data_IF_205784396608
#
_entry.id   IF_205784396608
#
_cell.length_a   1.000
_cell.length_b   1.000
_cell.length_c   1.000
_cell.angle_alpha   90.00
_cell.angle_beta   90.00
_cell.angle_gamma   90.00
#
_symmetry.space_group_name_H-M   'P 1'
#
loop_
_entity.id
_entity.type
_entity.pdbx_description
1 polymer ?
#
# COMPACT_ATOMS: atom_id res chain seq x y z
N UNK A 1 19.69 27.12 26.04
CA UNK A 1 19.98 28.63 25.14
C UNK A 1 18.60 28.87 25.67
N UNK A 2 18.82 30.33 26.81
CA UNK A 2 17.30 31.11 26.79
C UNK A 2 16.61 31.38 25.06
N UNK A 3 15.67 31.20 24.92
CA UNK A 3 15.09 31.93 24.01
C UNK A 3 14.65 33.46 24.35
N UNK A 4 15.13 34.25 22.96
CA UNK A 4 14.76 35.95 23.53
C UNK A 4 12.92 36.24 22.76
N UNK A 5 12.71 36.84 23.81
CA UNK A 5 11.43 37.10 23.57
C UNK A 5 10.82 38.14 22.40
N UNK A 6 11.95 38.68 21.87
CA UNK A 6 11.28 39.72 20.77
C UNK A 6 11.45 38.63 19.43
N UNK A 7 12.86 37.79 19.81
CA UNK A 7 13.00 36.93 18.24
C UNK A 7 11.75 36.10 18.47
N UNK A 8 11.31 35.29 19.29
CA UNK A 8 10.27 34.74 19.23
C UNK A 8 8.60 35.22 18.51
N UNK A 9 8.85 36.55 19.08
CA UNK A 9 7.63 37.32 18.46
C UNK A 9 7.65 37.97 17.37
N UNK A 10 9.04 38.15 16.90
CA UNK A 10 9.54 38.44 15.30
C UNK A 10 9.04 37.03 14.59
N UNK A 11 9.12 35.63 15.23
CA UNK A 11 9.18 34.42 14.41
C UNK A 11 7.09 34.19 13.97
N UNK A 12 7.08 34.36 15.19
CA UNK A 12 5.66 34.37 15.57
C UNK A 12 4.65 35.16 13.96
N UNK A 13 5.13 36.30 14.24
CA UNK A 13 4.69 37.80 13.23
C UNK A 13 4.34 37.19 12.25
N UNK A 14 6.30 37.19 11.54
CA UNK A 14 6.29 36.46 10.53
C UNK A 14 5.31 34.98 9.80
N UNK A 15 5.43 34.40 10.75
CA UNK A 15 4.79 33.01 10.31
C UNK A 15 3.04 33.23 9.81
N UNK A 16 3.02 34.12 11.00
CA UNK A 16 1.32 34.49 10.57
C UNK A 16 1.39 35.56 8.75
N UNK A 17 2.20 36.43 8.98
CA UNK A 17 2.36 36.87 7.35
C UNK A 17 2.27 36.27 6.80
N UNK A 18 2.97 34.67 6.25
CA UNK A 18 3.24 34.05 5.24
C UNK A 18 1.94 33.16 5.46
N UNK A 19 1.25 33.33 6.51
CA UNK A 19 -0.08 32.32 6.13
C UNK A 19 -1.71 33.44 5.84
N UNK A 20 -1.34 35.08 5.52
CA UNK A 20 -2.34 35.84 5.83
C UNK A 20 -3.32 35.50 4.64
N UNK A 21 -2.80 34.74 3.31
CA UNK A 21 -4.25 34.34 2.63
C UNK A 21 -4.80 33.24 2.37
N UNK A 22 -4.12 32.69 4.11
CA UNK A 22 -5.18 31.13 4.15
C UNK A 22 -5.70 31.59 6.01
N UNK A 23 -7.18 30.98 5.65
CA UNK A 23 -7.86 31.13 6.30
C UNK A 23 -7.61 30.46 7.82
N UNK A 24 -6.58 30.30 8.73
CA UNK A 24 -6.05 29.58 9.91
C UNK A 24 -6.96 29.55 10.80
N UNK A 25 -7.88 30.51 10.59
CA UNK A 25 -9.46 30.67 11.92
C UNK A 25 -10.18 30.03 11.78
N UNK A 26 -10.84 29.25 10.51
CA UNK A 26 -11.65 28.48 10.33
C UNK A 26 -10.98 27.52 9.81
N UNK A 27 -11.39 26.13 10.62
CA UNK A 27 -10.63 24.81 10.50
C UNK A 27 -11.26 24.73 9.04
N UNK A 28 -12.32 24.46 9.00
CA UNK A 28 -13.26 24.19 7.96
C UNK A 28 -13.21 24.59 6.24
N UNK A 29 -12.36 25.97 6.45
CA UNK A 29 -12.01 26.76 5.19
C UNK A 29 -10.96 26.29 5.13
N UNK A 30 -9.98 26.18 5.81
CA UNK A 30 -8.71 26.25 5.48
C UNK A 30 -8.08 24.13 5.66
N UNK A 31 -9.25 23.32 5.66
CA UNK A 31 -9.18 22.08 4.96
C UNK A 31 -9.29 22.24 3.65
N UNK A 32 -10.49 23.47 2.85
CA UNK A 32 -11.01 23.00 1.54
C UNK A 32 -9.29 24.08 0.69
N UNK A 33 -8.83 24.69 1.72
CA UNK A 33 -7.31 25.74 0.80
C UNK A 33 -6.39 24.45 1.18
N UNK A 34 -5.99 23.72 2.06
CA UNK A 34 -5.21 21.89 1.96
C UNK A 34 -5.33 21.59 1.15
N UNK A 35 -6.93 20.90 0.68
CA UNK A 35 -7.14 20.09 -0.36
C UNK A 35 -7.13 20.81 -1.34
N UNK A 36 -7.21 22.02 -1.84
CA UNK A 36 -7.01 22.49 -3.49
C UNK A 36 -5.35 22.64 -3.51
N UNK A 37 -4.54 22.62 -2.50
CA UNK A 37 -2.95 22.90 -2.99
C UNK A 37 -3.04 21.50 -3.79
N UNK A 38 -2.66 22.36 -4.98
CA UNK A 38 -1.52 21.33 -5.90
C UNK A 38 -0.40 20.68 -6.14
N UNK A 39 0.48 21.90 -5.94
CA UNK A 39 1.95 22.28 -6.10
C UNK A 39 2.76 21.46 -4.83
N UNK A 40 3.92 21.25 -4.64
CA UNK A 40 4.49 21.07 -3.41
C UNK A 40 5.28 21.85 -2.92
N UNK A 41 5.77 22.95 -3.56
CA UNK A 41 6.53 24.44 -3.13
C UNK A 41 5.06 25.28 -2.46
N UNK A 42 4.19 25.08 -3.17
CA UNK A 42 3.05 25.84 -1.98
C UNK A 42 3.00 25.17 -0.60
N UNK A 43 2.54 23.60 -1.00
CA UNK A 43 2.63 23.11 0.68
C UNK A 43 3.74 23.08 1.34
N UNK A 44 4.78 23.60 0.92
CA UNK A 44 6.20 23.69 1.61
C UNK A 44 6.01 25.14 2.60
N UNK A 45 5.59 25.86 1.68
CA UNK A 45 5.49 27.41 2.38
C UNK A 45 4.65 27.49 3.72
N UNK A 46 3.68 27.13 3.32
CA UNK A 46 2.40 27.34 4.53
C UNK A 46 3.07 25.86 5.43
N UNK A 47 3.33 24.47 5.04
CA UNK A 47 4.08 24.04 6.17
C UNK A 47 4.98 24.39 6.84
N UNK A 48 6.01 25.33 6.18
CA UNK A 48 7.13 25.71 7.27
C UNK A 48 6.46 26.98 8.37
N UNK A 49 5.67 27.37 7.55
CA UNK A 49 5.08 28.75 8.59
C UNK A 49 4.05 28.39 9.85
N UNK A 50 3.59 27.14 9.14
CA UNK A 50 2.93 26.30 10.17
C UNK A 50 3.07 25.42 11.30
N UNK A 51 4.99 25.10 10.49
CA UNK A 51 5.50 24.35 11.90
C UNK A 51 6.11 25.03 12.49
N UNK A 52 6.85 26.74 11.94
CA UNK A 52 7.39 27.46 13.15
C UNK A 52 6.52 28.12 14.03
N UNK A 53 5.19 28.33 13.67
CA UNK A 53 4.33 28.40 14.99
C UNK A 53 4.12 26.66 15.94
N UNK A 54 4.35 26.11 15.40
CA UNK A 54 4.22 24.90 16.80
C UNK A 54 5.16 25.11 17.02
N UNK A 55 6.46 24.66 16.98
CA UNK A 55 7.58 25.22 17.53
C UNK A 55 7.78 26.10 18.32
N UNK A 56 7.74 27.14 17.73
CA UNK A 56 7.89 28.43 18.90
C UNK A 56 6.66 28.36 20.14
N UNK A 57 5.65 27.58 19.91
CA UNK A 57 4.82 27.42 21.10
C UNK A 57 4.98 26.08 21.70
N UNK A 58 5.88 25.35 21.47
CA UNK A 58 6.21 24.83 22.02
C UNK A 58 7.98 24.99 23.08
N UNK A 59 8.86 26.14 22.49
CA UNK A 59 9.16 26.96 23.27
C UNK A 59 8.70 27.82 24.61
N UNK A 60 7.58 28.21 23.75
CA UNK A 60 6.80 29.46 24.72
C UNK A 60 5.97 28.17 25.99
N UNK A 61 5.39 27.34 25.63
CA UNK A 61 5.38 26.28 26.93
C UNK A 61 5.77 25.56 28.19
N UNK A 62 7.18 25.21 27.48
CA UNK A 62 8.15 25.52 28.60
C UNK A 62 9.20 25.89 29.22
N UNK A 63 8.26 27.58 29.15
CA UNK A 63 9.63 29.11 29.44
C UNK A 63 8.95 29.35 30.05
N UNK A 64 10.14 29.70 31.33
CA UNK A 64 9.58 30.29 33.26
C UNK A 64 9.34 31.59 32.76
N UNK A 65 9.91 32.31 31.84
CA UNK A 65 9.61 33.98 31.88
C UNK A 65 7.96 34.52 31.15
N UNK A 66 7.76 35.19 32.16
CA UNK A 66 6.19 35.63 31.94
C UNK A 66 5.91 36.29 30.48
N UNK A 67 6.75 37.03 30.31
CA UNK A 67 6.77 37.82 28.98
C UNK A 67 7.17 36.89 28.03
N UNK A 68 7.29 35.61 27.91
CA UNK A 68 7.58 34.95 26.57
C UNK A 68 6.13 33.93 26.72
N UNK A 69 5.57 33.82 28.16
CA UNK A 69 4.42 32.89 28.49
C UNK A 69 2.89 33.57 27.67
N UNK A 70 3.20 35.24 28.11
CA UNK A 70 1.77 35.69 27.49
C UNK A 70 1.54 35.97 26.16
N UNK A 71 2.92 35.20 25.12
CA UNK A 71 2.58 35.32 23.59
C UNK A 71 1.74 33.78 23.33
N UNK A 72 1.83 33.06 24.73
CA UNK A 72 0.67 32.27 24.14
C UNK A 72 -0.69 32.50 23.59
N UNK A 73 -1.13 33.53 24.47
CA UNK A 73 -2.38 34.19 24.25
C UNK A 73 -2.89 34.51 22.28
N UNK A 74 -1.91 34.87 21.94
CA UNK A 74 -1.51 34.86 20.47
C UNK A 74 -1.88 33.60 19.06
N UNK A 75 -2.07 32.53 19.82
CA UNK A 75 -1.57 31.05 18.93
C UNK A 75 -2.64 29.96 19.34
N UNK A 76 -3.49 29.66 18.81
CA UNK A 76 -4.33 28.89 18.70
C UNK A 76 -3.75 27.83 18.47
N UNK A 77 -2.55 26.78 19.50
CA UNK A 77 -2.33 25.74 19.14
C UNK A 77 -3.02 23.98 18.70
N UNK A 78 -4.51 24.25 18.69
CA UNK A 78 -5.31 23.34 18.68
C UNK A 78 -5.73 23.61 17.20
N UNK A 79 -5.51 24.23 16.83
CA UNK A 79 -6.11 24.33 15.28
C UNK A 79 -4.68 25.05 14.33
N UNK A 80 -3.29 24.89 15.51
CA UNK A 80 -2.13 25.04 14.55
C UNK A 80 -1.68 23.23 14.39
N UNK A 81 -1.77 22.65 15.42
CA UNK A 81 -1.69 21.15 15.33
C UNK A 81 -2.84 20.29 14.51
N UNK A 82 -3.60 20.68 14.11
CA UNK A 82 -4.69 20.03 13.23
C UNK A 82 -4.38 20.24 12.23
N UNK A 83 -3.95 21.82 11.95
CA UNK A 83 -3.50 22.24 10.41
C UNK A 83 -2.30 21.30 10.12
N UNK A 84 -1.54 21.07 10.93
CA UNK A 84 -0.10 20.89 10.68
C UNK A 84 -0.29 19.23 10.02
N UNK A 85 -1.14 18.49 10.98
CA UNK A 85 -1.38 16.86 10.65
C UNK A 85 -2.02 17.87 8.98
N UNK A 86 -2.87 18.05 8.71
CA UNK A 86 -3.41 17.86 7.48
C UNK A 86 -2.85 18.41 6.41
N UNK A 87 -1.70 19.17 6.69
CA UNK A 87 -0.77 19.14 5.82
C UNK A 87 -0.33 17.97 5.51
N UNK A 88 0.72 17.69 6.65
CA UNK A 88 1.25 16.63 6.11
C UNK A 88 1.07 15.46 5.86
N UNK A 89 -0.95 15.27 5.59
CA UNK A 89 -1.48 13.71 4.73
C UNK A 89 -1.33 14.69 3.28
N UNK A 90 -1.90 15.61 3.00
CA UNK A 90 -1.56 16.22 1.61
C UNK A 90 -0.01 16.33 1.40
N UNK A 91 1.17 16.50 1.95
CA UNK A 91 2.63 15.62 1.48
C UNK A 91 2.30 14.67 1.28
N UNK A 92 2.10 13.67 1.85
CA UNK A 92 1.95 12.00 1.56
C UNK A 92 1.27 12.46 0.66
N UNK A 93 -0.35 12.46 0.10
CA UNK A 93 -0.81 12.47 -1.31
C UNK A 93 -0.36 13.01 -2.40
N UNK A 94 0.67 14.22 -2.33
CA UNK A 94 1.19 14.81 -3.58
C UNK A 94 2.64 14.00 -4.15
N UNK A 95 3.30 13.69 -2.92
CA UNK A 95 3.92 12.38 -3.44
C UNK A 95 3.87 11.48 -4.15
N UNK A 96 2.59 10.39 -3.42
CA UNK A 96 2.10 9.30 -3.72
C UNK A 96 1.43 9.59 -5.43
N UNK A 97 0.72 11.10 -5.61
CA UNK A 97 0.89 11.08 -7.15
C UNK A 97 1.98 11.24 -8.06
N UNK A 98 2.79 11.93 -7.33
CA UNK A 98 4.17 11.87 -7.99
C UNK A 98 4.41 10.82 -8.47
N UNK A 99 4.89 9.58 -7.62
CA UNK A 99 5.54 8.84 -7.43
C UNK A 99 4.36 8.06 -8.56
N UNK A 100 3.41 7.72 -8.45
CA UNK A 100 2.10 7.10 -9.61
C UNK A 100 2.49 7.52 -11.12
N UNK A 101 2.74 8.73 -11.10
CA UNK A 101 2.82 9.21 -12.37
C UNK A 101 4.38 9.25 -12.98
N UNK A 102 5.07 9.20 -11.65
CA UNK A 102 6.71 8.93 -12.40
C UNK A 102 7.32 7.16 -12.51
N UNK A 103 6.13 6.21 -12.24
CA UNK A 103 6.08 5.19 -12.21
C UNK A 103 6.16 4.37 -13.22
N UNK A 104 6.73 4.67 -14.69
CA UNK A 104 6.90 4.41 -15.81
C UNK A 104 7.18 3.27 -15.80
N UNK A 105 8.79 3.27 -14.63
CA UNK A 105 9.16 1.32 -14.53
C UNK A 105 9.67 1.33 -13.13
N UNK A 106 8.67 1.30 -12.09
CA UNK A 106 9.32 1.36 -10.79
C UNK A 106 8.69 -0.12 -9.94
N UNK A 107 9.60 -0.92 -9.06
CA UNK A 107 8.70 -1.80 -8.24
C UNK A 107 7.22 -1.76 -7.69
N UNK A 108 6.54 -2.86 -8.16
CA UNK A 108 5.04 -2.86 -7.92
C UNK A 108 5.19 -2.98 -6.36
N UNK A 109 5.90 -2.53 -5.00
CA UNK A 109 5.23 -2.50 -4.14
C UNK A 109 5.09 -1.14 -3.35
N UNK A 110 6.13 -0.02 -4.09
CA UNK A 110 6.35 1.07 -3.92
C UNK A 110 4.60 1.85 -4.37
N UNK A 111 4.09 1.21 -5.64
CA UNK A 111 2.70 1.83 -6.21
C UNK A 111 1.76 1.58 -5.16
N UNK A 112 2.08 0.41 -4.18
CA UNK A 112 0.80 -0.20 -3.05
C UNK A 112 0.62 1.22 -2.23
N UNK A 113 1.57 1.12 -1.60
CA UNK A 113 2.15 1.88 -0.45
C UNK A 113 1.45 3.63 -0.91
N UNK A 114 1.92 3.95 -2.08
CA UNK A 114 1.32 4.95 -2.77
C UNK A 114 -0.20 5.27 -2.94
N UNK A 115 -1.15 4.38 -3.64
CA UNK A 115 -2.33 3.45 -3.16
C UNK A 115 -3.22 4.11 -2.24
N UNK A 116 -2.73 3.25 -0.86
CA UNK A 116 -2.67 3.45 0.06
C UNK A 116 -3.03 4.82 1.00
N UNK A 117 -1.47 5.58 0.60
CA UNK A 117 -1.89 6.95 0.64
C UNK A 117 -2.73 7.96 0.28
N UNK A 118 -2.81 7.73 -1.33
CA UNK A 118 -4.16 8.16 -2.27
C UNK A 118 -5.65 8.22 -1.61
N UNK A 119 -5.82 7.02 -1.31
CA UNK A 119 -7.32 6.25 -0.37
C UNK A 119 -7.54 7.00 0.86
N UNK A 120 -6.14 7.09 1.48
CA UNK A 120 -6.76 7.74 3.27
C UNK A 120 -6.52 8.81 3.42
N UNK A 121 -6.14 9.87 2.33
CA UNK A 121 -6.39 10.86 1.91
C UNK A 121 -7.61 11.54 1.77
N UNK A 122 -8.22 10.56 0.68
CA UNK A 122 -9.68 10.83 0.17
C UNK A 122 -10.89 10.19 0.78
N UNK A 123 -10.44 9.59 1.85
CA UNK A 123 -11.18 9.04 3.39
C UNK A 123 -11.50 10.29 4.00
N UNK A 124 -10.54 10.53 4.49
CA UNK A 124 -10.56 11.50 5.35
C UNK A 124 -10.61 13.01 4.95
N UNK A 125 -10.60 13.95 4.40
CA UNK A 125 -11.14 15.00 3.60
C UNK A 125 -12.22 14.64 2.84
N UNK A 126 -12.80 13.69 2.69
CA UNK A 126 -13.99 13.20 2.03
C UNK A 126 -14.41 14.28 0.17
N UNK A 127 -12.82 13.90 0.21
CA UNK A 127 -12.40 14.39 -1.68
C UNK A 127 -13.01 15.30 -2.15
N UNK A 128 -14.44 15.84 -1.94
CA UNK A 128 -15.13 16.95 -2.36
C UNK A 128 -16.04 17.42 -1.59
N UNK A 129 -16.26 18.86 -1.51
CA UNK A 129 -17.55 20.01 -0.96
C UNK A 129 -18.44 20.01 -1.91
N UNK A 130 -18.42 19.79 -3.40
CA UNK A 130 -19.38 19.39 -4.46
C UNK A 130 -20.37 17.99 -4.23
N UNK A 131 -19.44 17.03 -3.39
CA UNK A 131 -20.88 16.18 -3.36
C UNK A 131 -21.64 16.06 -2.48
N UNK A 132 -22.65 15.83 -2.25
CA UNK A 132 -23.81 15.12 -1.49
C UNK A 132 -23.16 14.18 -0.31
N UNK A 133 -23.97 14.53 0.80
CA UNK A 133 -23.25 13.80 2.15
C UNK A 133 -23.39 12.00 2.02
N UNK A 134 -24.72 11.88 1.41
CA UNK A 134 -24.51 10.04 0.69
C UNK A 134 -23.21 9.97 -0.17
N UNK A 135 -23.05 10.69 -0.83
CA UNK A 135 -22.20 9.85 -1.83
C UNK A 135 -20.97 10.44 -1.58
N UNK A 136 -20.21 11.18 -0.54
CA UNK A 136 -19.45 11.01 0.23
C UNK A 136 -19.32 10.11 1.30
N UNK A 137 -20.36 9.48 1.90
CA UNK A 137 -20.12 8.56 2.42
C UNK A 137 -20.24 7.05 1.64
N UNK A 138 -21.12 6.90 0.69
CA UNK A 138 -21.24 5.87 -0.30
C UNK A 138 -19.42 5.50 -0.58
N UNK A 139 -18.95 6.44 -1.66
CA UNK A 139 -17.65 6.39 -2.20
C UNK A 139 -16.78 6.20 -0.97
N UNK A 140 -16.67 7.17 0.13
CA UNK A 140 -15.50 6.27 1.37
C UNK A 140 -16.06 5.28 1.74
N UNK A 141 -16.91 4.81 1.59
CA UNK A 141 -17.05 2.77 2.00
C UNK A 141 -16.27 2.42 0.89
N UNK A 142 -16.18 2.28 -0.60
CA UNK A 142 -16.06 1.97 -1.44
C UNK A 142 -14.46 1.98 -1.52
N UNK A 143 -13.85 3.25 -0.79
CA UNK A 143 -12.60 3.38 -0.99
C UNK A 143 -12.17 2.48 -0.06
N UNK A 144 -12.68 2.42 1.74
CA UNK A 144 -12.16 1.32 2.21
C UNK A 144 -11.84 0.01 2.06
N UNK A 145 -13.01 -0.53 0.99
CA UNK A 145 -13.52 -1.65 0.93
C UNK A 145 -11.89 -1.84 -0.41
N UNK A 146 -11.75 -0.94 -1.43
CA UNK A 146 -10.60 -1.33 -2.06
C UNK A 146 -9.15 -1.01 -1.37
N UNK A 147 -9.40 -0.27 -0.34
CA UNK A 147 -7.75 -0.42 0.49
C UNK A 147 -7.45 -1.27 1.34
N UNK A 148 -8.96 -2.57 2.08
CA UNK A 148 -8.79 -3.59 2.40
C UNK A 148 -8.40 -4.82 1.59
N UNK A 149 -8.81 -4.60 0.38
CA UNK A 149 -8.24 -5.83 -0.85
C UNK A 149 -6.70 -5.43 -1.01
N UNK A 150 -6.07 -4.22 -1.61
CA UNK A 150 -4.94 -3.87 -1.47
C UNK A 150 -3.84 -4.51 -0.33
N UNK A 151 -4.43 -3.96 0.85
CA UNK A 151 -3.53 -4.64 1.87
C UNK A 151 -3.61 -6.02 2.07
N UNK A 152 -4.78 -6.93 1.58
CA UNK A 152 -4.86 -8.52 2.07
C UNK A 152 -5.07 -9.44 0.96
N UNK A 153 -4.52 -8.93 0.01
CA UNK A 153 -4.83 -9.61 -1.42
C UNK A 153 -3.24 -10.62 -0.83
N UNK A 154 -3.78 -11.57 -1.04
CA UNK A 154 -3.01 -12.99 -0.74
C UNK A 154 -1.07 -13.24 -2.16
N UNK A 155 -1.70 -12.75 -3.25
CA UNK A 155 -0.68 -12.48 -4.36
C UNK A 155 -0.22 -11.05 -4.79
N UNK A 156 0.08 -10.32 -4.02
CA UNK A 156 0.26 -8.59 -4.44
C UNK A 156 1.39 -9.28 -5.87
N UNK A 157 1.70 -9.62 -6.44
CA UNK A 157 2.50 -9.94 -7.20
C UNK A 157 2.45 -10.61 -8.86
N UNK A 158 0.87 -10.84 -8.34
CA UNK A 158 -0.17 -11.67 -9.38
C UNK A 158 -0.70 -10.34 -10.19
N UNK A 159 -0.72 -10.93 -11.53
CA UNK A 159 -1.74 -10.53 -12.94
C UNK A 159 -2.63 -9.44 -12.13
N UNK A 160 -3.37 -10.41 -11.68
CA UNK A 160 -4.43 -10.07 -11.30
C UNK A 160 -5.31 -8.55 -10.24
N UNK A 161 -3.95 -8.81 -9.49
CA UNK A 161 -3.61 -7.40 -8.22
C UNK A 161 -3.10 -6.70 -9.24
N UNK A 162 -2.17 -6.96 -10.26
CA UNK A 162 -1.38 -5.91 -11.11
C UNK A 162 -2.45 -5.13 -11.71
N UNK A 163 -3.43 -6.09 -12.59
CA UNK A 163 -4.50 -4.99 -13.15
C UNK A 163 -5.30 -4.37 -11.96
N UNK A 164 -5.50 -4.99 -11.27
CA UNK A 164 -6.87 -4.18 -9.87
C UNK A 164 -6.08 -2.75 -9.60
N UNK A 165 -4.69 -2.79 -9.38
CA UNK A 165 -4.02 -1.91 -8.61
C UNK A 165 -3.82 -0.57 -10.01
N UNK A 166 -3.23 -1.48 -11.33
CA UNK A 166 -3.20 -0.32 -12.22
C UNK A 166 -4.76 0.36 -12.73
N UNK A 167 -5.98 0.01 -12.36
CA UNK A 167 -7.38 0.63 -12.93
C UNK A 167 -7.42 1.52 -11.78
N UNK A 168 -7.47 1.26 -10.29
CA UNK A 168 -7.63 1.54 -9.17
C UNK A 168 -6.79 2.84 -9.17
N UNK A 169 -5.50 2.76 -9.46
CA UNK A 169 -4.92 4.32 -9.88
C UNK A 169 -5.65 5.49 -10.39
N UNK A 170 -5.77 4.72 -11.54
CA UNK A 170 -6.09 5.53 -13.01
C UNK A 170 -7.90 6.42 -12.29
N UNK A 171 -8.44 5.16 -11.79
CA UNK A 171 -9.85 6.02 -11.10
C UNK A 171 -9.56 6.79 -9.61
N UNK A 172 -8.53 6.75 -8.73
CA UNK A 172 -8.42 7.69 -8.06
C UNK A 172 -7.96 8.64 -8.20
N UNK A 173 -7.30 9.18 -9.52
CA UNK A 173 -6.84 10.13 -10.23
C UNK A 173 -7.83 11.20 -10.74
N UNK A 174 -8.98 10.24 -11.37
CA UNK A 174 -10.05 10.83 -11.86
C UNK A 174 -10.83 11.95 -10.67
N UNK A 175 -10.73 13.22 -11.04
CA UNK A 175 -11.67 14.27 -9.92
C UNK A 175 -12.98 13.80 -10.03
N UNK A 176 -13.48 13.53 -8.63
CA UNK A 176 -14.65 13.04 -8.21
C UNK A 176 -15.66 14.20 -8.28
N UNK A 177 -16.32 14.64 -9.11
CA UNK A 177 -17.80 15.28 -8.65
C UNK A 177 -19.40 14.88 -9.06
N UNK A 178 -20.00 15.51 -8.46
CA UNK A 178 -21.61 15.38 -8.57
C UNK A 178 -22.28 14.67 -9.87
N UNK A 179 -21.09 14.99 -11.18
CA UNK A 179 -22.15 14.47 -12.93
C UNK A 179 -21.77 13.33 -12.69
N UNK A 180 -19.73 13.14 -12.87
CA UNK A 180 -19.44 11.68 -12.62
C UNK A 180 -19.28 10.79 -11.43
N UNK A 181 -20.19 10.77 -10.53
CA UNK A 181 -19.93 10.16 -9.22
C UNK A 181 -20.58 9.21 -9.28
N UNK A 182 -21.91 8.39 -10.17
CA UNK A 182 -22.00 7.30 -10.42
C UNK A 182 -21.28 5.82 -11.37
N UNK A 183 -20.47 6.93 -12.26
CA UNK A 183 -19.78 6.10 -12.79
C UNK A 183 -18.44 5.63 -12.14
N UNK A 184 -17.59 6.47 -11.06
CA UNK A 184 -16.65 6.21 -10.57
C UNK A 184 -16.67 5.04 -9.79
N UNK A 185 -18.22 5.32 -8.92
CA UNK A 185 -18.90 4.79 -8.08
C UNK A 185 -19.04 3.14 -8.13
N UNK A 186 -19.85 2.61 -9.58
CA UNK A 186 -19.37 2.00 -10.37
C UNK A 186 -18.61 1.01 -10.66
N UNK A 187 -17.65 1.85 -11.28
CA UNK A 187 -16.40 1.40 -11.62
C UNK A 187 -15.74 0.78 -10.36
N UNK A 188 -15.03 1.59 -9.11
CA UNK A 188 -14.71 0.85 -8.13
C UNK A 188 -15.49 0.07 -7.61
N UNK A 189 -16.83 0.00 -7.16
CA UNK A 189 -17.60 -1.42 -6.92
C UNK A 189 -17.37 -2.60 -8.01
N UNK A 190 -16.83 -2.07 -8.98
CA UNK A 190 -16.64 -3.42 -9.92
C UNK A 190 -16.05 -3.99 -9.57
N UNK A 191 -14.33 -3.34 -9.86
CA UNK A 191 -13.12 -3.54 -9.55
C UNK A 191 -12.70 -4.64 -8.06
N UNK A 192 -13.47 -3.51 -7.17
CA UNK A 192 -13.55 -4.60 -5.92
C UNK A 192 -14.12 -5.68 -6.25
N UNK A 193 -14.85 -6.00 -6.67
CA UNK A 193 -15.75 -7.80 -6.79
C UNK A 193 -14.43 -8.20 -7.68
N UNK A 194 -14.12 -7.81 -8.40
CA UNK A 194 -12.89 -8.83 -9.44
C UNK A 194 -11.91 -9.12 -8.77
N UNK A 195 -11.37 -8.34 -7.62
CA UNK A 195 -10.54 -8.48 -6.90
C UNK A 195 -10.84 -9.20 -5.83
N UNK A 196 -11.93 -9.04 -5.19
CA UNK A 196 -12.18 -9.92 -3.90
C UNK A 196 -12.93 -11.68 -4.66
N UNK A 197 -13.24 -11.65 -5.92
CA UNK A 197 -13.68 -13.03 -6.31
C UNK A 197 -12.10 -13.84 -6.54
N UNK A 198 -10.98 -13.34 -7.18
CA UNK A 198 -9.96 -13.41 -7.39
C UNK A 198 -8.92 -13.99 -6.31
N UNK A 199 -9.05 -12.80 -4.72
CA UNK A 199 -9.22 -13.07 -3.89
C UNK A 199 -9.24 -14.75 -3.29
N UNK A 200 -10.99 -14.60 -3.24
CA UNK A 200 -11.71 -15.74 -2.61
C UNK A 200 -11.30 -17.11 -3.64
N UNK A 201 -10.61 -17.01 -5.09
CA UNK A 201 -10.52 -18.46 -5.71
C UNK A 201 -9.21 -18.44 -5.61
N UNK A 202 -8.45 -17.69 -4.70
CA UNK A 202 -6.67 -17.72 -3.83
C UNK A 202 -6.58 -18.95 -3.31
N UNK A 203 -7.36 -18.09 -2.01
CA UNK A 203 -7.95 -18.58 -0.60
C UNK A 203 -8.60 -20.17 -0.82
N UNK A 204 -9.43 -20.45 -2.03
CA UNK A 204 -9.46 -21.89 -2.05
C UNK A 204 -8.37 -22.79 -2.59
N UNK A 205 -7.77 -22.13 -3.39
CA UNK A 205 -6.53 -22.49 -3.77
C UNK A 205 -5.54 -22.77 -2.40
N UNK A 206 -5.44 -21.94 -1.70
CA UNK A 206 -4.48 -21.79 -0.66
C UNK A 206 -4.65 -23.27 0.47
N UNK A 207 -6.16 -23.25 0.25
CA UNK A 207 -6.68 -25.01 1.17
C UNK A 207 -5.94 -26.11 0.75
N UNK A 208 -5.88 -25.81 -1.20
CA UNK A 208 -5.39 -27.22 -1.45
C UNK A 208 -4.34 -27.92 -1.12
N UNK A 209 -3.45 -26.63 -0.85
CA UNK A 209 -2.07 -26.63 -0.54
C UNK A 209 -1.74 -26.67 0.61
N UNK A 210 -2.43 -27.13 1.86
CA UNK A 210 -2.07 -27.11 3.30
C UNK A 210 -1.86 -25.21 4.12
N UNK A 211 -2.38 -24.46 3.50
CA UNK A 211 -2.04 -23.14 3.76
C UNK A 211 -0.59 -22.76 2.79
N UNK A 212 0.30 -23.50 2.13
CA UNK A 212 1.52 -23.32 1.56
C UNK A 212 1.22 -21.84 0.43
N UNK A 213 1.66 -20.66 0.85
CA UNK A 213 1.09 -19.74 -0.12
C UNK A 213 2.13 -19.69 -1.40
N UNK A 214 3.28 -20.11 -1.69
CA UNK A 214 4.30 -20.47 -2.29
C UNK A 214 4.11 -21.67 -3.60
N UNK A 215 3.26 -22.59 -2.72
CA UNK A 215 3.06 -23.33 -4.15
C UNK A 215 1.43 -23.26 -4.47
N UNK A 216 1.00 -22.27 -4.09
CA UNK A 216 -0.44 -21.51 -4.87
C UNK A 216 -0.03 -20.59 -5.84
N UNK A 217 1.01 -19.53 -5.55
CA UNK A 217 1.85 -18.20 -6.34
C UNK A 217 2.52 -19.39 -7.54
N UNK A 218 3.00 -20.37 -7.24
CA UNK A 218 3.60 -21.14 -8.28
C UNK A 218 2.50 -21.74 -9.18
N UNK A 219 1.71 -22.22 -8.27
CA UNK A 219 0.38 -22.45 -9.44
C UNK A 219 -0.56 -21.20 -9.97
N UNK A 220 -0.57 -20.92 -9.78
CA UNK A 220 -1.07 -19.43 -10.33
C UNK A 220 -0.36 -19.25 -11.58
N UNK A 221 1.28 -18.82 -11.31
CA UNK A 221 1.97 -18.22 -12.10
C UNK A 221 2.05 -19.52 -13.40
N UNK A 222 1.90 -20.88 -13.27
CA UNK A 222 2.02 -22.15 -14.15
C UNK A 222 0.75 -21.99 -15.22
N UNK A 223 -0.92 -21.19 -14.36
CA UNK A 223 -1.53 -20.81 -14.85
C UNK A 223 -1.78 -19.88 -15.93
N UNK A 224 -1.15 -18.82 -15.48
CA UNK A 224 -0.55 -17.70 -16.50
C UNK A 224 -0.49 -18.00 -17.74
N UNK A 225 0.68 -18.95 -17.58
CA UNK A 225 1.41 -19.06 -18.80
C UNK A 225 0.87 -20.46 -19.82
N UNK A 226 -0.05 -20.74 -19.27
CA UNK A 226 -1.55 -21.69 -19.96
C UNK A 226 -0.16 -23.13 -20.07
N UNK A 227 0.56 -23.27 -18.67
CA UNK A 227 1.56 -24.81 -18.99
C UNK A 227 0.49 -26.29 -18.77
N UNK A 228 -0.58 -26.21 -18.40
CA UNK A 228 -1.10 -27.40 -17.90
C UNK A 228 -2.75 -26.86 -17.89
N UNK A 229 -3.23 -27.80 -17.44
CA UNK A 229 -4.73 -27.80 -17.16
C UNK A 229 -4.42 -27.88 -15.50
N UNK A 230 -5.38 -27.10 -14.75
CA UNK A 230 -5.79 -27.07 -13.05
C UNK A 230 -5.14 -28.17 -12.43
N UNK A 231 -5.70 -29.27 -12.67
CA UNK A 231 -5.65 -30.49 -12.28
C UNK A 231 -4.13 -31.24 -12.64
N UNK A 232 -3.56 -31.05 -13.35
CA UNK A 232 -2.31 -31.62 -13.43
C UNK A 232 -1.31 -30.77 -13.08
N UNK A 233 -1.26 -29.50 -12.61
CA UNK A 233 -0.66 -28.48 -12.21
C UNK A 233 -0.39 -28.94 -10.84
N UNK A 234 -1.88 -29.12 -9.94
CA UNK A 234 -2.00 -29.45 -8.79
C UNK A 234 -1.69 -30.78 -8.27
N UNK A 235 -1.53 -31.88 -9.30
CA UNK A 235 -0.99 -33.35 -9.38
C UNK A 235 0.57 -33.09 -8.84
N UNK A 236 1.29 -32.68 -10.12
CA UNK A 236 2.26 -32.08 -10.10
C UNK A 236 3.17 -31.19 -8.55
N UNK A 237 2.63 -30.47 -8.47
CA UNK A 237 3.05 -29.67 -7.22
C UNK A 237 2.63 -30.37 -5.84
N UNK A 238 1.55 -30.79 -5.89
CA UNK A 238 1.20 -31.74 -4.59
C UNK A 238 2.15 -32.83 -4.56
N UNK A 239 2.80 -33.35 -5.62
CA UNK A 239 3.70 -35.21 -5.21
C UNK A 239 5.00 -34.47 -4.53
N UNK A 240 5.40 -32.71 -5.58
CA UNK A 240 6.71 -32.50 -5.77
C UNK A 240 6.74 -31.37 -3.77
N UNK A 241 5.62 -31.14 -3.34
CA UNK A 241 5.58 -30.84 -2.13
C UNK A 241 5.37 -32.06 -1.07
N UNK A 242 5.26 -32.91 -1.21
CA UNK A 242 5.36 -34.25 0.08
C UNK A 242 6.76 -34.78 0.02
N UNK A 243 7.10 -34.46 -1.68
CA UNK A 243 9.07 -34.89 -1.44
C UNK A 243 9.69 -34.35 -0.74
N UNK A 244 9.45 -32.76 -1.23
CA UNK A 244 10.41 -31.97 -0.38
C UNK A 244 10.28 -31.72 0.67
N UNK A 245 9.27 -32.20 1.45
CA UNK A 245 8.73 -31.68 2.88
C UNK A 245 9.55 -32.98 4.17
N UNK A 246 9.49 -34.06 2.76
CA UNK A 246 9.79 -35.46 3.37
C UNK A 246 11.45 -35.35 3.44
N UNK A 247 12.05 -34.78 2.60
CA UNK A 247 13.55 -34.35 2.57
C UNK A 247 14.15 -32.89 3.49
N UNK A 248 13.33 -32.39 3.55
CA UNK A 248 13.36 -31.51 4.64
C UNK A 248 13.62 -31.96 5.90
N UNK A 249 12.47 -32.87 6.26
CA UNK A 249 12.26 -33.46 7.42
C UNK A 249 13.64 -34.50 7.98
N UNK A 250 14.19 -35.39 6.89
CA UNK A 250 14.85 -36.45 7.00
C UNK A 250 16.44 -35.33 7.19
N UNK A 251 16.50 -33.82 7.58
CA UNK A 251 17.78 -33.21 7.17
C UNK A 251 18.95 -33.38 5.95
N UNK A 252 18.17 -34.06 4.81
CA UNK A 252 18.83 -33.94 3.91
C UNK A 252 19.60 -32.52 3.18
N UNK A 253 18.87 -32.00 3.21
CA UNK A 253 19.01 -30.69 3.01
C UNK A 253 18.73 -29.36 4.05
N UNK A 254 19.51 -28.78 3.88
CA UNK A 254 19.18 -27.05 4.88
C UNK A 254 18.84 -26.17 4.06
N UNK A 255 17.37 -26.20 4.30
CA UNK A 255 16.69 -24.10 3.72
C UNK A 255 17.44 -23.27 3.02
N UNK A 256 18.80 -22.95 3.48
CA UNK A 256 19.97 -21.90 3.68
C UNK A 256 20.56 -22.35 2.79
N UNK A 257 20.95 -23.27 2.05
CA UNK A 257 21.57 -23.22 0.69
C UNK A 257 21.48 -23.19 -0.32
N UNK A 258 21.14 -22.01 -1.34
CA UNK A 258 20.01 -21.43 -2.45
C UNK A 258 20.54 -22.70 -3.49
N UNK A 259 21.31 -23.08 -4.08
CA UNK A 259 22.04 -24.27 -5.03
C UNK A 259 21.42 -25.60 -4.45
N UNK A 260 21.59 -25.67 -2.94
CA UNK A 260 21.01 -26.97 -2.43
C UNK A 260 19.70 -27.33 -2.70
N UNK A 261 18.67 -26.28 -2.54
CA UNK A 261 17.36 -26.51 -2.39
C UNK A 261 16.75 -26.28 -3.62
N UNK A 262 17.49 -25.50 -5.11
CA UNK A 262 16.97 -25.64 -6.07
C UNK A 262 17.62 -26.71 -6.93
N UNK A 263 18.60 -27.42 -6.16
CA UNK A 263 19.15 -28.25 -7.02
C UNK A 263 18.25 -29.88 -6.42
N UNK A 264 17.14 -29.88 -5.11
CA UNK A 264 16.37 -30.26 -4.71
C UNK A 264 15.35 -30.47 -5.42
N UNK A 265 14.62 -29.20 -5.69
CA UNK A 265 13.40 -28.95 -6.33
C UNK A 265 13.31 -29.42 -7.72
N UNK A 266 14.35 -29.51 -8.70
CA UNK A 266 14.76 -29.99 -10.11
C UNK A 266 14.79 -31.81 -9.53
N UNK A 267 15.86 -32.63 -8.29
CA UNK A 267 15.05 -34.04 -8.38
C UNK A 267 13.80 -34.24 -8.45
N UNK A 268 13.40 -33.34 -7.79
CA UNK A 268 12.28 -34.38 -7.12
C UNK A 268 11.04 -33.82 -8.07
N UNK A 269 11.21 -32.81 -8.95
CA UNK A 269 10.34 -32.38 -10.16
C UNK A 269 10.97 -33.46 -11.24
N UNK A 270 11.63 -33.84 -11.57
CA UNK A 270 12.52 -35.39 -12.79
C UNK A 270 11.53 -36.70 -12.13
N UNK A 271 11.40 -36.74 -10.36
CA UNK A 271 11.10 -38.16 -9.69
C UNK A 271 9.22 -37.91 -10.23
N UNK A 272 8.85 -37.06 -9.99
CA UNK A 272 7.68 -36.76 -10.25
C UNK A 272 6.99 -36.68 -11.29
N UNK A 273 7.78 -36.58 -12.93
CA UNK A 273 8.04 -36.94 -13.93
C UNK A 273 7.19 -38.19 -14.37
N UNK A 274 8.72 -38.83 -13.64
CA UNK A 274 8.85 -40.57 -13.81
C UNK A 274 7.29 -41.47 -13.57
N UNK A 275 7.07 -41.01 -12.26
CA UNK A 275 6.21 -41.38 -11.51
C UNK A 275 4.70 -41.42 -11.94
N UNK A 276 4.78 -39.72 -12.47
CA UNK A 276 3.69 -39.73 -12.92
C UNK A 276 3.96 -39.42 -15.08
N UNK A 277 3.79 -40.41 -15.87
CA UNK A 277 4.11 -40.10 -17.10
C UNK A 277 2.59 -39.13 -17.73
N UNK A 278 1.35 -39.10 -17.14
CA UNK A 278 0.78 -37.99 -17.73
C UNK A 278 1.06 -36.35 -17.43
N UNK A 279 2.03 -36.32 -16.86
CA UNK A 279 2.73 -34.93 -16.93
C UNK A 279 3.97 -34.62 -17.62
N UNK A 280 4.37 -35.29 -18.52
CA UNK A 280 5.03 -35.48 -19.55
C UNK A 280 5.42 -34.36 -20.34
N UNK A 281 4.06 -33.49 -20.38
CA UNK A 281 4.08 -32.38 -21.34
C UNK A 281 4.50 -31.02 -20.19
N UNK A 282 4.62 -31.56 -19.11
CA UNK A 282 5.51 -30.56 -18.08
C UNK A 282 7.19 -30.12 -17.65
N UNK A 283 7.63 -31.53 -18.93
CA UNK A 283 8.83 -31.33 -18.43
C UNK A 283 9.72 -30.45 -19.13
N UNK A 284 9.45 -30.08 -19.89
CA UNK A 284 9.41 -28.92 -20.72
C UNK A 284 10.02 -27.57 -19.73
N UNK A 285 9.38 -27.37 -19.01
CA UNK A 285 9.17 -25.59 -18.13
C UNK A 285 9.46 -26.22 -16.60
N UNK A 286 10.55 -27.21 -16.46
CA UNK A 286 11.20 -27.94 -15.27
C UNK A 286 11.94 -26.99 -14.52
N UNK A 287 12.54 -25.91 -15.51
CA UNK A 287 13.47 -25.56 -15.23
C UNK A 287 12.75 -23.77 -14.94
N UNK A 288 11.16 -23.56 -15.42
CA UNK A 288 10.77 -22.17 -15.23
C UNK A 288 9.79 -22.68 -13.42
N UNK A 289 9.60 -24.19 -13.46
CA UNK A 289 8.74 -24.42 -12.20
C UNK A 289 9.40 -24.51 -11.21
N UNK A 290 10.84 -24.37 -11.34
CA UNK A 290 11.52 -24.70 -10.00
C UNK A 290 12.38 -23.67 -9.81
N UNK A 291 12.98 -22.50 -11.04
CA UNK A 291 12.66 -21.28 -10.08
C UNK A 291 11.63 -20.53 -9.56
N UNK A 292 10.45 -20.88 -10.06
CA UNK A 292 9.44 -20.04 -9.63
C UNK A 292 9.37 -20.10 -8.26
N UNK A 293 9.04 -21.65 -8.23
CA UNK A 293 8.92 -22.26 -6.49
C UNK A 293 9.78 -21.77 -5.80
N UNK A 294 11.50 -21.88 -6.19
CA UNK A 294 12.30 -21.47 -5.87
C UNK A 294 12.15 -19.92 -4.94
N UNK A 295 12.05 -19.09 -5.94
CA UNK A 295 11.64 -17.78 -5.64
C UNK A 295 10.61 -17.50 -4.34
N UNK A 296 9.62 -17.90 -4.38
CA UNK A 296 8.41 -18.10 -3.99
C UNK A 296 8.61 -18.75 -2.60
N UNK A 297 9.26 -20.05 -2.25
CA UNK A 297 9.85 -20.31 -1.16
C UNK A 297 10.67 -19.43 -0.22
N UNK A 298 11.82 -19.06 -0.96
CA UNK A 298 12.60 -17.91 -0.36
C UNK A 298 12.10 -16.49 0.25
N UNK A 299 11.05 -16.32 -0.73
CA UNK A 299 10.35 -14.86 -0.33
C UNK A 299 9.29 -15.07 0.87
N UNK A 300 8.60 -16.25 1.14
CA UNK A 300 7.87 -16.17 1.84
C UNK A 300 8.82 -16.47 3.20
N UNK A 301 9.92 -17.63 3.05
CA UNK A 301 10.58 -17.88 4.52
C UNK A 301 11.27 -16.36 5.35
N UNK A 302 10.86 -14.94 4.45
CA UNK A 302 11.89 -13.89 4.94
C UNK A 302 10.77 -13.39 5.39
N UNK A 303 9.58 -13.62 5.23
CA UNK A 303 7.92 -12.99 5.85
C UNK A 303 7.74 -13.62 7.24
N UNK A 304 8.66 -14.76 7.82
CA UNK A 304 8.50 -14.99 9.11
C UNK A 304 7.01 -15.64 9.35
N UNK A 305 7.02 -16.93 8.60
CA UNK A 305 6.15 -18.19 8.50
C UNK A 305 6.77 -18.99 9.41
N UNK A 306 8.05 -19.33 10.47
CA UNK A 306 8.05 -20.17 11.24
C UNK A 306 7.63 -19.85 12.67
N UNK A 307 6.26 -20.21 12.96
CA UNK A 307 5.56 -20.47 14.33
C UNK A 307 4.62 -21.64 14.49
N UNK A 308 4.98 -22.52 14.37
CA UNK A 308 4.39 -23.75 15.21
C UNK A 308 4.73 -25.09 15.11
N UNK A 309 5.96 -25.40 16.19
CA UNK A 309 6.12 -26.49 17.10
C UNK A 309 5.22 -26.25 18.12
#
# INVERSE_FOLDING_TARGET
MFADPNTLEKDIKNAYNDLFDYPIDNIETMTNAIVSISEMKELQKVSHAINTLKERYNIIRTSNDEKILSLKEKMDIEKISKISSMLNQKAKQLHAKENINKAINTNDLIILEDLIALLDFKIEFKESKELRFKEREEISAKYKQAKEVLENSPDKKGKEFQDFSKKLSKLLQEPLTSDNFNEISTACNTLVSQAEKANQKTTLLLNKYNNDLSYVITHKRLMDQNISNPMGIFTLLSALKSALDERISKRQETLSEEDTLKTAIKRELRNAFKENPSLKDLQKETDFIAQTLFDELTQNDNQGNFNAQ
#
